data_IF_216520182329
#
_entry.id   IF_216520182329
#
_cell.length_a   1.000
_cell.length_b   1.000
_cell.length_c   1.000
_cell.angle_alpha   90.00
_cell.angle_beta   90.00
_cell.angle_gamma   90.00
#
_symmetry.space_group_name_H-M   'P 1'
#
loop_
_entity.id
_entity.type
_entity.pdbx_description
1 polymer ?
#
# COMPACT_ATOMS: atom_id res chain seq x y z
N UNK A 1 0.97 20.94 -31.14
CA UNK A 1 -0.34 21.63 -30.71
C UNK A 1 -0.66 21.98 -32.72
N UNK A 2 -2.02 21.56 -33.07
CA UNK A 2 -2.59 21.71 -33.84
C UNK A 2 -3.64 22.46 -33.85
N UNK A 3 -4.11 23.55 -34.82
CA UNK A 3 -5.08 24.19 -34.80
C UNK A 3 -6.42 23.93 -35.41
N UNK A 4 -7.49 23.85 -35.01
CA UNK A 4 -8.36 23.83 -35.93
C UNK A 4 -9.94 24.43 -35.85
N UNK A 5 -9.68 25.57 -36.99
CA UNK A 5 -10.53 26.56 -37.89
C UNK A 5 -11.68 26.04 -38.04
N UNK A 6 -12.55 27.07 -36.79
CA UNK A 6 -14.21 26.77 -37.35
C UNK A 6 -15.02 28.05 -37.06
N UNK A 7 -16.09 28.09 -37.85
CA UNK A 7 -16.49 29.14 -38.02
C UNK A 7 -17.08 30.11 -37.22
N UNK A 8 -17.15 29.32 -35.92
CA UNK A 8 -17.21 29.96 -34.52
C UNK A 8 -16.10 30.28 -33.56
N UNK A 9 -14.52 29.52 -34.41
CA UNK A 9 -13.60 30.46 -33.42
C UNK A 9 -12.42 28.92 -33.54
N UNK A 10 -11.41 29.21 -32.87
CA UNK A 10 -10.08 27.71 -33.06
C UNK A 10 -10.32 26.98 -31.89
N UNK A 11 -9.83 25.87 -32.24
CA UNK A 11 -9.88 24.46 -31.47
C UNK A 11 -8.60 24.78 -31.53
N UNK A 12 -7.59 24.28 -30.34
CA UNK A 12 -6.30 24.15 -30.13
C UNK A 12 -6.53 22.52 -29.77
N UNK A 13 -5.95 21.63 -30.41
CA UNK A 13 -5.35 20.33 -29.78
C UNK A 13 -3.96 19.83 -29.67
N UNK A 14 -4.03 19.61 -28.65
CA UNK A 14 -2.44 19.23 -28.33
C UNK A 14 -2.74 17.68 -27.49
N UNK A 15 -1.95 16.76 -28.60
CA UNK A 15 -1.45 15.39 -27.98
C UNK A 15 -0.62 15.30 -26.74
N UNK A 16 -0.72 14.91 -25.63
CA UNK A 16 -0.03 14.75 -24.69
C UNK A 16 0.39 13.16 -23.86
N UNK A 17 1.60 12.56 -24.20
CA UNK A 17 1.83 11.45 -23.60
C UNK A 17 2.15 11.54 -22.73
N UNK A 18 1.86 10.91 -21.18
CA UNK A 18 1.99 11.44 -19.88
C UNK A 18 2.05 9.57 -19.44
N UNK A 19 2.71 9.32 -18.40
CA UNK A 19 3.37 7.98 -17.73
C UNK A 19 2.14 7.95 -16.71
N UNK A 20 1.18 6.83 -16.58
CA UNK A 20 0.76 6.34 -15.26
C UNK A 20 1.18 5.20 -14.73
N UNK A 21 1.04 5.30 -13.61
CA UNK A 21 1.06 4.12 -12.84
C UNK A 21 0.22 3.81 -11.79
N UNK A 22 0.05 2.45 -11.63
CA UNK A 22 -1.04 1.68 -11.31
C UNK A 22 -0.73 0.42 -10.08
N UNK A 23 -1.59 0.76 -9.27
CA UNK A 23 -1.28 0.04 -7.91
C UNK A 23 -2.55 -0.69 -7.47
N UNK A 24 -3.16 -1.96 -7.58
CA UNK A 24 -4.09 -1.74 -7.37
C UNK A 24 -5.43 -1.53 -8.31
N UNK A 25 -6.40 -1.37 -8.16
CA UNK A 25 -7.24 -0.44 -8.72
C UNK A 25 -7.17 1.24 -8.73
N UNK A 26 -5.86 1.53 -8.05
CA UNK A 26 -5.52 2.92 -8.21
C UNK A 26 -4.98 3.30 -8.57
N UNK A 27 -4.90 4.57 -10.08
CA UNK A 27 -4.02 4.79 -10.81
C UNK A 27 -3.23 6.47 -9.99
N UNK A 28 -1.76 6.73 -10.38
CA UNK A 28 -0.92 7.42 -9.86
C UNK A 28 -0.47 8.12 -10.65
N UNK A 29 -0.13 9.71 -11.00
CA UNK A 29 0.91 10.21 -11.79
C UNK A 29 2.38 10.26 -11.56
N UNK A 30 3.04 9.72 -10.25
CA UNK A 30 4.48 9.58 -10.12
C UNK A 30 4.72 8.46 -9.68
N UNK A 31 6.20 7.72 -9.93
CA UNK A 31 6.46 6.49 -9.43
C UNK A 31 6.28 6.63 -7.58
N UNK A 32 6.86 7.65 -7.08
CA UNK A 32 6.98 8.04 -5.83
C UNK A 32 5.41 7.60 -5.19
N UNK A 33 4.41 8.58 -5.48
CA UNK A 33 3.13 8.16 -5.06
C UNK A 33 2.51 6.69 -4.89
N UNK A 34 2.82 5.84 -6.28
CA UNK A 34 2.42 4.71 -6.78
C UNK A 34 3.14 3.91 -5.74
N UNK A 35 4.78 3.66 -5.26
CA UNK A 35 5.21 3.15 -4.51
C UNK A 35 4.78 3.79 -3.12
N UNK A 36 4.27 4.55 -2.58
CA UNK A 36 3.83 4.68 -0.75
C UNK A 36 2.88 4.33 -0.96
N UNK A 37 1.82 3.83 -2.13
CA UNK A 37 0.64 3.39 -2.22
C UNK A 37 0.86 1.84 -1.93
N UNK A 38 1.77 1.09 -2.94
CA UNK A 38 1.86 -0.31 -2.58
C UNK A 38 2.87 -0.67 -1.79
N UNK A 39 3.89 0.06 -0.92
CA UNK A 39 4.21 -0.20 0.77
C UNK A 39 3.07 0.05 1.64
N UNK A 40 1.86 0.84 1.56
CA UNK A 40 0.78 1.45 2.19
C UNK A 40 0.00 -0.35 2.32
N UNK A 41 -0.64 -0.87 1.17
CA UNK A 41 -1.43 -1.73 1.14
C UNK A 41 -0.70 -2.94 1.46
N UNK A 42 0.98 -3.18 1.36
CA UNK A 42 1.51 -4.15 2.31
C UNK A 42 1.72 -4.36 3.53
N UNK A 43 1.72 -3.00 4.37
CA UNK A 43 1.73 -2.87 5.62
C UNK A 43 0.53 -2.92 6.38
N UNK A 44 -0.93 -2.84 5.40
CA UNK A 44 -2.26 -3.20 5.45
C UNK A 44 -2.08 -4.78 6.33
N UNK A 45 -1.86 -5.55 5.38
CA UNK A 45 -1.67 -6.84 5.42
C UNK A 45 -1.00 -7.46 6.07
N UNK A 46 0.08 -6.89 6.69
CA UNK A 46 0.98 -7.29 7.63
C UNK A 46 0.44 -6.36 9.13
N UNK A 47 -0.13 -5.87 9.18
CA UNK A 47 -1.01 -5.14 10.19
C UNK A 47 -2.33 -5.71 10.44
N UNK A 48 -3.25 -6.20 10.09
CA UNK A 48 -3.98 -7.12 9.75
C UNK A 48 -3.81 -8.83 10.01
N UNK A 49 -2.57 -9.22 9.52
CA UNK A 49 -1.94 -10.17 10.12
C UNK A 49 -1.44 -10.55 11.41
N UNK A 50 -0.32 -9.04 12.07
CA UNK A 50 -0.18 -8.87 13.48
C UNK A 50 -1.38 -8.94 14.55
N UNK A 51 -2.41 -8.02 14.22
CA UNK A 51 -3.52 -8.20 15.08
C UNK A 51 -4.42 -9.50 14.71
N UNK A 52 -4.13 -10.00 13.83
CA UNK A 52 -4.87 -11.60 13.87
C UNK A 52 -4.49 -12.40 14.58
N UNK A 53 -3.35 -12.49 14.56
CA UNK A 53 -2.37 -13.20 15.91
C UNK A 53 -2.48 -12.78 17.22
N UNK A 54 -2.18 -11.30 17.07
CA UNK A 54 -2.95 -10.97 18.55
C UNK A 54 -4.00 -11.17 19.44
N UNK A 55 -5.19 -11.10 18.64
CA UNK A 55 -6.45 -11.55 18.83
C UNK A 55 -6.60 -13.14 19.15
N UNK A 56 -6.31 -13.96 18.21
CA UNK A 56 -6.83 -14.81 18.27
C UNK A 56 -5.80 -16.15 19.51
N UNK A 57 -4.96 -15.95 19.98
CA UNK A 57 -3.85 -16.44 20.88
C UNK A 57 -3.35 -17.62 19.95
N UNK A 58 -4.43 -18.50 19.28
CA UNK A 58 -3.93 -19.76 18.76
C UNK A 58 -3.89 -19.80 16.71
N UNK A 59 -2.93 -19.70 16.28
CA UNK A 59 -2.79 -20.07 15.07
C UNK A 59 -3.51 -21.18 14.42
N UNK A 60 -4.49 -20.82 13.44
CA UNK A 60 -5.56 -22.27 12.95
C UNK A 60 -4.33 -22.69 12.82
N UNK A 61 -4.64 -24.25 12.53
CA UNK A 61 -3.65 -24.95 12.06
C UNK A 61 -3.27 -25.64 10.87
N UNK A 62 -4.38 -25.28 9.68
CA UNK A 62 -4.36 -25.03 8.42
C UNK A 62 -3.35 -23.65 7.91
N UNK A 63 -3.22 -22.84 8.87
CA UNK A 63 -1.97 -21.54 8.43
C UNK A 63 -1.22 -21.94 9.32
N UNK A 64 -0.85 -22.58 9.95
CA UNK A 64 1.02 -22.43 11.33
C UNK A 64 1.60 -23.19 10.03
N UNK A 65 1.94 -23.74 8.96
CA UNK A 65 2.82 -24.00 8.03
C UNK A 65 3.25 -23.01 7.56
N UNK A 66 2.16 -21.96 7.35
CA UNK A 66 3.18 -20.70 6.22
C UNK A 66 2.78 -19.49 7.03
N UNK A 67 2.35 -19.62 8.12
CA UNK A 67 2.69 -18.40 9.16
C UNK A 67 3.76 -18.65 10.05
N UNK A 68 4.34 -19.53 10.79
CA UNK A 68 5.16 -19.67 11.80
C UNK A 68 7.06 -20.00 11.13
N UNK A 69 7.01 -19.69 9.82
CA UNK A 69 7.77 -19.25 9.30
C UNK A 69 8.75 -18.04 9.13
N UNK A 70 7.30 -17.12 8.99
CA UNK A 70 7.61 -16.03 8.77
C UNK A 70 7.63 -15.35 10.19
N UNK A 71 6.92 -15.72 11.45
CA UNK A 71 7.00 -15.61 12.48
C UNK A 71 8.30 -15.13 13.08
N UNK A 72 9.09 -16.50 12.95
CA UNK A 72 10.61 -17.05 13.53
C UNK A 72 11.48 -15.86 13.00
N UNK A 73 11.42 -15.57 11.61
CA UNK A 73 12.10 -14.57 10.98
C UNK A 73 11.85 -12.98 11.24
N UNK A 74 10.57 -12.83 11.70
CA UNK A 74 10.61 -11.19 12.22
C UNK A 74 11.16 -11.23 13.50
N UNK A 75 11.10 -12.72 14.87
CA UNK A 75 11.42 -12.19 15.58
C UNK A 75 13.32 -12.35 15.98
N UNK A 76 13.57 -12.95 14.72
CA UNK A 76 14.78 -13.02 14.62
C UNK A 76 15.52 -11.96 14.12
N UNK A 77 15.02 -11.10 13.48
CA UNK A 77 15.18 -9.58 13.01
C UNK A 77 15.39 -8.44 14.10
N UNK A 78 14.73 -9.05 15.46
CA UNK A 78 14.60 -8.08 16.64
C UNK A 78 13.86 -7.21 16.45
N UNK A 79 12.55 -7.07 15.57
CA UNK A 79 11.54 -6.37 15.28
C UNK A 79 10.50 -6.74 16.54
N UNK A 80 10.37 -5.82 17.37
CA UNK A 80 9.60 -5.81 18.49
C UNK A 80 8.14 -5.12 18.13
N UNK A 81 7.13 -6.37 17.51
CA UNK A 81 6.04 -6.21 17.08
C UNK A 81 5.01 -5.10 18.11
N UNK A 82 5.55 -5.58 19.58
CA UNK A 82 4.53 -4.78 20.78
C UNK A 82 5.14 -3.36 20.55
N UNK A 83 6.37 -2.88 20.50
CA UNK A 83 6.73 -1.56 20.08
C UNK A 83 6.37 -1.10 18.79
N UNK A 84 6.30 -1.71 17.75
CA UNK A 84 5.42 -1.48 16.48
C UNK A 84 3.85 -1.11 16.68
N UNK A 85 3.24 -2.23 17.32
CA UNK A 85 1.82 -1.69 17.42
C UNK A 85 1.47 -0.75 18.16
N UNK A 86 2.32 -0.84 19.84
CA UNK A 86 2.09 0.68 20.61
C UNK A 86 2.13 2.03 19.68
N UNK A 87 3.30 1.92 18.60
CA UNK A 87 3.82 3.01 17.75
C UNK A 87 2.52 3.32 16.79
N UNK A 88 1.56 2.49 16.48
CA UNK A 88 0.68 2.34 15.33
C UNK A 88 -0.73 2.35 16.38
N UNK A 89 -1.04 2.30 17.15
CA UNK A 89 -2.09 2.94 18.41
C UNK A 89 -1.66 4.25 18.62
N UNK A 90 -0.53 4.99 19.29
CA UNK A 90 -0.55 5.74 19.71
C UNK A 90 -0.73 7.43 18.57
N UNK A 91 -0.64 6.84 17.25
CA UNK A 91 -0.97 7.80 16.52
C UNK A 91 -2.91 8.40 16.03
N UNK A 92 -3.25 7.73 16.61
CA UNK A 92 -4.97 7.88 16.34
C UNK A 92 -4.84 8.20 18.16
N UNK A 93 -4.37 8.57 18.92
CA UNK A 93 -4.79 9.21 20.03
C UNK A 93 -4.10 10.79 20.63
N UNK A 94 -4.28 11.42 19.55
CA UNK A 94 -4.22 13.02 19.72
C UNK A 94 -4.80 13.69 18.38
#
# INVERSE_FOLDING_TARGET
>A
MTEIYTPFGTILREEVVSTKYTVGDSVFDTEEAARAELRRQAFSGLRDFALWVVAVGDIPEANVREVMPILKEVRKSGLDFAAMTAALGGQNAS
#
